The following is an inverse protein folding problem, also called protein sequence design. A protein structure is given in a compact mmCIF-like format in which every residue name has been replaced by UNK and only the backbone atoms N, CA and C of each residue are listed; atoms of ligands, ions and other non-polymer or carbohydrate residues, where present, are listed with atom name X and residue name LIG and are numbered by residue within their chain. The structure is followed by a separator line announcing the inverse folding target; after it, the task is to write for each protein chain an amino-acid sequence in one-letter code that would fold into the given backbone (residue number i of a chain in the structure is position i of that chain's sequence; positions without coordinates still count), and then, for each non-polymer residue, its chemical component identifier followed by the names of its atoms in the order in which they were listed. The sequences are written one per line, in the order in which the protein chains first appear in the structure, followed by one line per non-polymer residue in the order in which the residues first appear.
data_IF_620019045769
#
_entry.id   IF_620019045769
#
_cell.length_a   1.000
_cell.length_b   1.000
_cell.length_c   1.000
_cell.angle_alpha   90.00
_cell.angle_beta   90.00
_cell.angle_gamma   90.00
#
_symmetry.space_group_name_H-M   'P 1'
#
loop_
_entity.id
_entity.type
_entity.pdbx_description
1 polymer ?
#
# COMPACT_ATOMS: atom_id res chain seq x y z
N UNK A 1 79.38 -15.83 23.69
CA UNK A 1 78.64 -16.64 24.98
C UNK A 1 78.83 -18.46 24.12
N UNK A 2 79.01 -19.96 24.87
CA UNK A 2 79.09 -20.79 24.48
C UNK A 2 78.09 -20.93 23.65
N UNK A 3 77.88 -21.76 22.35
CA UNK A 3 76.23 -22.23 21.86
C UNK A 3 75.36 -23.32 22.94
N UNK A 4 74.97 -23.02 23.90
CA UNK A 4 74.59 -24.31 24.61
C UNK A 4 74.04 -25.62 23.49
N UNK A 5 74.63 -26.84 24.23
CA UNK A 5 73.69 -28.04 23.25
C UNK A 5 71.98 -27.55 23.07
N UNK A 6 71.60 -27.97 21.74
CA UNK A 6 70.84 -27.66 21.35
C UNK A 6 69.85 -29.08 20.86
N UNK A 7 68.60 -28.96 21.12
CA UNK A 7 68.20 -30.78 20.91
C UNK A 7 67.03 -29.85 20.19
N UNK A 8 66.62 -31.29 19.26
CA UNK A 8 65.63 -31.41 17.75
C UNK A 8 64.48 -32.84 18.12
N UNK A 9 63.39 -32.10 18.61
CA UNK A 9 62.07 -32.95 18.74
C UNK A 9 61.28 -32.75 18.07
N UNK A 10 60.13 -33.86 16.97
CA UNK A 10 59.09 -33.84 16.30
C UNK A 10 58.22 -34.02 17.10
N UNK A 11 56.59 -33.14 16.98
CA UNK A 11 55.77 -33.42 17.37
C UNK A 11 54.40 -33.43 16.45
N UNK A 12 53.75 -34.45 16.50
CA UNK A 12 52.51 -33.93 16.13
C UNK A 12 51.41 -33.00 16.80
N UNK A 13 51.25 -31.76 15.58
CA UNK A 13 49.92 -31.02 16.13
C UNK A 13 48.72 -31.00 15.30
N UNK A 14 47.81 -30.43 16.03
CA UNK A 14 46.54 -30.36 15.54
C UNK A 14 46.43 -28.66 15.13
N UNK A 15 45.68 -28.29 15.02
CA UNK A 15 45.22 -27.03 14.70
C UNK A 15 44.83 -26.81 16.19
N UNK A 16 44.78 -25.35 16.56
CA UNK A 16 44.48 -24.95 18.59
C UNK A 16 44.92 -25.96 19.03
N UNK A 17 46.23 -26.19 18.55
CA UNK A 17 46.88 -26.82 19.62
C UNK A 17 48.14 -25.93 19.96
N UNK A 18 48.97 -26.04 21.11
CA UNK A 18 50.40 -25.80 21.49
C UNK A 18 51.29 -26.50 21.99
N UNK A 19 52.17 -26.14 21.79
CA UNK A 19 53.59 -26.30 23.06
C UNK A 19 54.17 -25.43 24.21
N UNK A 20 54.12 -25.81 24.89
CA UNK A 20 54.67 -25.07 26.11
C UNK A 20 55.94 -25.18 26.76
N UNK A 21 56.86 -24.62 26.82
CA UNK A 21 58.39 -24.50 27.18
C UNK A 21 58.65 -23.75 28.33
N UNK A 22 59.20 -24.13 29.63
CA UNK A 22 59.41 -23.78 30.49
C UNK A 22 58.20 -22.94 31.27
N UNK A 23 57.71 -23.89 31.75
CA UNK A 23 56.31 -23.65 32.29
C UNK A 23 55.47 -22.32 32.12
N UNK A 24 55.70 -22.12 30.56
CA UNK A 24 54.99 -20.69 30.37
C UNK A 24 55.67 -19.64 29.52
N UNK A 25 56.61 -19.60 29.90
CA UNK A 25 57.86 -18.73 29.42
C UNK A 25 58.29 -18.54 27.94
N UNK A 26 57.82 -19.66 27.29
CA UNK A 26 57.83 -19.80 25.84
C UNK A 26 56.95 -20.73 25.28
N UNK A 27 55.84 -20.11 24.29
CA UNK A 27 54.59 -20.82 23.19
C UNK A 27 54.69 -21.27 22.15
N UNK A 28 54.69 -21.93 21.49
CA UNK A 28 54.46 -22.59 20.55
C UNK A 28 52.66 -22.75 20.38
N UNK A 29 52.10 -21.97 19.39
CA UNK A 29 50.13 -22.19 19.48
C UNK A 29 49.77 -22.44 17.32
N UNK A 30 49.61 -23.33 17.43
CA UNK A 30 49.06 -24.15 16.43
C UNK A 30 47.74 -23.32 15.47
N UNK A 31 47.60 -22.15 14.72
CA UNK A 31 46.56 -21.14 14.61
C UNK A 31 45.75 -21.69 13.57
N UNK A 32 46.40 -22.31 12.53
CA UNK A 32 45.89 -22.82 10.88
C UNK A 32 46.15 -23.55 9.86
N UNK A 33 46.31 -24.23 9.70
CA UNK A 33 46.54 -25.39 8.50
C UNK A 33 46.00 -24.89 7.54
N UNK A 34 46.77 -25.04 5.94
CA UNK A 34 46.19 -25.17 4.79
C UNK A 34 45.04 -25.76 4.86
N UNK A 35 44.23 -25.63 3.63
CA UNK A 35 42.74 -26.27 2.92
C UNK A 35 43.64 -27.27 1.94
N UNK A 36 42.41 -28.14 1.87
CA UNK A 36 42.81 -29.17 0.69
C UNK A 36 43.22 -28.03 -1.26
N UNK A 37 44.10 -28.05 -1.66
CA UNK A 37 44.36 -27.83 -3.02
C UNK A 37 45.00 -26.18 -2.93
N UNK A 38 45.34 -26.28 -1.25
CA UNK A 38 46.28 -24.96 -1.31
C UNK A 38 47.56 -25.26 -0.90
N UNK A 39 49.13 -24.55 -0.70
CA UNK A 39 50.29 -24.51 -0.64
C UNK A 39 50.27 -25.38 0.72
N UNK A 40 50.65 -26.38 0.92
CA UNK A 40 50.23 -26.99 2.50
C UNK A 40 51.24 -25.76 3.38
N UNK A 41 50.75 -25.34 4.76
CA UNK A 41 51.56 -24.26 5.35
C UNK A 41 50.88 -24.83 6.85
N UNK A 42 51.42 -24.24 7.87
CA UNK A 42 51.34 -24.40 9.60
C UNK A 42 51.46 -23.04 9.75
N UNK A 43 50.06 -22.25 10.10
CA UNK A 43 50.81 -21.03 11.11
C UNK A 43 50.69 -20.96 11.72
N UNK A 44 52.27 -20.66 12.52
CA UNK A 44 51.89 -20.42 14.12
C UNK A 44 52.37 -19.61 14.78
N UNK A 45 51.96 -19.02 16.11
CA UNK A 45 52.09 -17.96 16.54
C UNK A 45 52.98 -18.61 17.72
N UNK A 46 54.44 -17.67 17.84
CA UNK A 46 55.23 -17.52 18.64
C UNK A 46 55.01 -16.74 19.73
N UNK A 47 55.09 -17.42 21.56
CA UNK A 47 54.54 -16.54 22.44
C UNK A 47 55.75 -16.55 23.42
N UNK A 48 56.44 -15.31 23.84
CA UNK A 48 57.43 -15.42 25.03
C UNK A 48 57.94 -13.88 25.36
N UNK A 49 57.71 -13.59 26.76
CA UNK A 49 57.44 -12.28 27.19
C UNK A 49 56.60 -11.51 27.12
N UNK A 50 55.59 -12.15 26.68
CA UNK A 50 54.04 -11.12 26.38
C UNK A 50 53.90 -11.01 24.67
N UNK A 51 55.03 -11.03 23.81
CA UNK A 51 54.79 -10.74 22.86
C UNK A 51 54.57 -11.82 22.51
N UNK A 52 53.93 -11.88 20.55
CA UNK A 52 53.70 -12.67 19.88
C UNK A 52 53.63 -12.60 18.83
N UNK A 53 54.36 -13.44 17.71
CA UNK A 53 54.59 -13.15 16.75
C UNK A 53 54.34 -14.63 15.75
N UNK A 54 53.66 -14.14 14.81
CA UNK A 54 53.04 -15.24 13.70
C UNK A 54 54.24 -15.56 12.29
N UNK A 55 54.42 -17.11 11.99
CA UNK A 55 55.17 -17.43 11.25
C UNK A 55 53.82 -18.62 10.15
N UNK A 56 54.59 -18.57 9.01
CA UNK A 56 54.61 -19.82 8.66
C UNK A 56 55.52 -20.53 8.33
N UNK A 57 55.23 -21.78 8.43
CA UNK A 57 55.72 -23.26 8.46
C UNK A 57 55.41 -23.73 7.47
N UNK A 58 56.48 -23.79 6.37
CA UNK A 58 56.09 -25.02 5.32
C UNK A 58 57.12 -26.51 5.23
N UNK A 59 56.53 -27.07 4.25
CA UNK A 59 56.92 -28.44 4.45
C UNK A 59 58.49 -28.15 3.46
N UNK A 60 59.56 -28.69 4.29
CA UNK A 60 61.35 -28.51 4.15
C UNK A 60 61.71 -27.21 4.33
N UNK A 61 60.98 -25.87 4.53
CA UNK A 61 61.49 -24.82 4.26
C UNK A 61 61.35 -24.46 5.78
N UNK A 62 62.51 -23.53 6.21
CA UNK A 62 62.89 -22.52 7.11
C UNK A 62 62.51 -21.88 7.46
N UNK A 63 61.46 -21.36 8.75
CA UNK A 63 60.85 -19.88 8.68
C UNK A 63 61.83 -18.57 8.93
N UNK A 64 62.86 -19.00 8.77
CA UNK A 64 64.13 -17.70 9.18
C UNK A 64 64.14 -17.00 10.06
N UNK A 65 63.56 -17.99 11.52
CA UNK A 65 62.82 -17.05 12.76
C UNK A 65 64.56 -16.10 13.62
N UNK A 66 64.69 -14.95 12.82
CA UNK A 66 65.59 -14.28 13.26
C UNK A 66 65.38 -12.99 14.48
N UNK A 67 63.91 -12.95 15.11
CA UNK A 67 63.91 -11.51 15.88
C UNK A 67 63.97 -12.05 17.17
N UNK A 68 64.52 -11.65 17.54
CA UNK A 68 64.59 -11.78 19.25
C UNK A 68 63.44 -11.18 20.12
N UNK A 69 63.00 -11.99 20.83
CA UNK A 69 63.65 -13.11 21.75
C UNK A 69 63.22 -14.85 21.27
N UNK A 70 62.79 -14.58 20.25
CA UNK A 70 62.06 -15.44 18.91
C UNK A 70 63.24 -16.76 18.56
N UNK A 71 64.15 -15.98 18.20
CA UNK A 71 65.04 -16.60 17.67
C UNK A 71 66.01 -17.73 18.16
N UNK A 72 65.78 -18.14 19.59
CA UNK A 72 65.99 -19.14 20.33
C UNK A 72 65.38 -20.82 19.48
N UNK A 73 64.51 -20.64 18.64
CA UNK A 73 63.92 -21.87 18.23
C UNK A 73 64.38 -21.81 16.43
N UNK A 74 64.12 -23.19 16.05
CA UNK A 74 64.05 -23.61 14.78
C UNK A 74 62.97 -23.89 14.64
N UNK A 75 61.90 -24.07 13.44
CA UNK A 75 61.02 -24.89 13.02
C UNK A 75 61.17 -25.70 11.93
N UNK A 76 61.20 -27.08 11.62
CA UNK A 76 60.50 -27.16 10.16
C UNK A 76 59.39 -27.73 10.31
N UNK A 77 58.93 -28.66 9.24
CA UNK A 77 58.12 -29.28 9.08
C UNK A 77 58.34 -30.19 8.13
N UNK A 78 57.88 -31.79 8.31
CA UNK A 78 57.99 -32.41 7.26
C UNK A 78 56.30 -33.35 6.17
N UNK A 79 55.47 -32.74 7.64
CA UNK A 79 54.24 -33.32 6.76
C UNK A 79 53.50 -32.39 7.17
N UNK A 80 52.47 -31.98 6.40
CA UNK A 80 51.09 -31.02 6.49
C UNK A 80 49.84 -31.09 5.83
N UNK A 81 49.13 -31.36 7.08
CA UNK A 81 47.55 -31.86 6.16
C UNK A 81 46.50 -30.92 6.55
N UNK A 82 45.60 -31.08 6.20
CA UNK A 82 44.16 -29.93 7.10
C UNK A 82 43.91 -30.42 8.35
N UNK A 83 44.33 -31.53 9.15
CA UNK A 83 44.16 -31.86 10.58
C UNK A 83 45.45 -31.50 11.66
N UNK A 84 46.66 -32.51 10.64
CA UNK A 84 47.68 -33.03 11.94
C UNK A 84 49.19 -32.33 10.42
N UNK A 85 49.97 -31.44 11.32
CA UNK A 85 51.29 -31.36 11.05
C UNK A 85 52.32 -31.72 11.53
N UNK A 86 53.24 -32.61 11.21
CA UNK A 86 54.75 -32.60 11.68
C UNK A 86 55.40 -31.94 11.79
N UNK A 87 55.79 -31.01 13.24
CA UNK A 87 57.13 -29.89 13.20
C UNK A 87 57.72 -30.55 13.70
N UNK A 88 59.16 -30.25 13.83
CA UNK A 88 60.48 -30.64 13.69
C UNK A 88 60.38 -29.41 14.71
N UNK A 89 61.08 -29.41 15.91
CA UNK A 89 61.42 -27.96 16.79
C UNK A 89 62.93 -28.43 17.20
N UNK A 90 63.84 -27.24 16.94
CA UNK A 90 65.09 -27.44 17.66
C UNK A 90 65.34 -26.25 18.44
N UNK A 91 65.18 -26.73 19.53
CA UNK A 91 65.71 -25.42 21.11
C UNK A 91 66.50 -25.96 21.83
N UNK A 92 66.84 -25.05 22.65
CA UNK A 92 67.94 -25.12 23.77
C UNK A 92 67.55 -26.59 24.77
N UNK A 93 68.42 -27.66 24.94
CA UNK A 93 68.60 -28.46 25.84
C UNK A 93 68.26 -28.01 27.11
N UNK A 94 68.58 -27.13 27.58
CA UNK A 94 68.27 -26.68 29.27
C UNK A 94 66.56 -26.74 29.19
N UNK A 95 65.86 -26.37 28.22
CA UNK A 95 64.22 -25.70 28.30
C UNK A 95 63.45 -26.97 29.01
N UNK A 96 63.95 -28.52 28.90
CA UNK A 96 63.44 -29.74 28.50
C UNK A 96 62.52 -30.01 27.84
N UNK A 97 61.67 -30.87 27.90
CA UNK A 97 60.36 -31.40 26.68
C UNK A 97 58.92 -29.98 27.13
N UNK A 98 58.66 -30.17 25.95
CA UNK A 98 57.59 -29.30 26.01
C UNK A 98 56.18 -29.97 26.63
N UNK A 99 55.37 -29.37 27.11
CA UNK A 99 53.61 -29.92 27.67
C UNK A 99 52.80 -29.42 26.24
N UNK A 100 52.26 -30.20 25.55
CA UNK A 100 50.77 -30.22 24.78
C UNK A 100 49.79 -29.88 25.47
N UNK A 101 48.87 -28.55 24.99
CA UNK A 101 47.85 -28.24 25.49
C UNK A 101 47.07 -27.65 24.56
N UNK A 102 45.93 -27.67 24.41
CA UNK A 102 44.68 -27.60 23.54
C UNK A 102 44.58 -25.56 23.75
N UNK A 103 44.21 -25.13 22.79
CA UNK A 103 43.59 -23.86 22.59
C UNK A 103 42.33 -23.53 22.24
N UNK A 104 41.73 -22.61 22.86
CA UNK A 104 40.00 -22.29 22.86
C UNK A 104 40.14 -22.12 21.38
N UNK A 105 39.28 -22.04 20.29
CA UNK A 105 39.09 -22.29 19.34
C UNK A 105 38.11 -20.90 18.92
N UNK A 106 38.74 -19.51 17.93
CA UNK A 106 37.93 -18.40 18.35
C UNK A 106 36.80 -18.88 17.81
N UNK A 107 35.43 -18.29 18.71
CA UNK A 107 34.28 -18.48 17.96
C UNK A 107 34.32 -17.29 17.24
N UNK A 108 33.96 -17.72 15.78
CA UNK A 108 33.43 -16.44 14.48
C UNK A 108 31.73 -16.56 14.67
N UNK A 109 31.54 -15.40 15.21
CA UNK A 109 30.06 -15.11 15.41
C UNK A 109 29.71 -15.67 13.86
N UNK A 110 28.55 -16.71 13.71
CA UNK A 110 27.78 -16.72 12.61
C UNK A 110 27.07 -15.77 11.79
N UNK A 111 27.17 -15.21 10.85
CA UNK A 111 26.77 -14.24 10.00
C UNK A 111 25.04 -14.65 9.66
N UNK A 112 24.12 -14.24 10.87
CA UNK A 112 22.50 -14.51 10.56
C UNK A 112 22.01 -13.16 9.80
N UNK A 113 21.40 -13.45 8.98
CA UNK A 113 20.51 -12.29 8.50
C UNK A 113 19.79 -12.69 9.46
N UNK A 114 18.58 -10.62 9.54
CA UNK A 114 17.71 -11.13 10.16
C UNK A 114 16.67 -10.15 9.52
N UNK A 115 15.47 -10.52 9.00
CA UNK A 115 14.76 -9.67 8.05
C UNK A 115 13.40 -9.13 8.84
N UNK A 116 13.35 -7.57 8.89
CA UNK A 116 12.71 -7.32 9.61
C UNK A 116 11.09 -6.27 8.45
N UNK A 117 9.89 -6.49 8.35
CA UNK A 117 9.40 -5.52 7.53
C UNK A 117 7.86 -4.92 8.55
N UNK A 118 8.05 -3.54 7.30
CA UNK A 118 6.82 -2.65 7.95
C UNK A 118 6.13 -2.40 6.73
N UNK A 119 4.48 -2.88 7.02
CA UNK A 119 3.89 -2.29 5.94
C UNK A 119 2.98 -1.15 6.79
N UNK A 120 3.21 0.44 5.59
CA UNK A 120 2.11 1.44 5.74
C UNK A 120 1.17 1.73 4.66
N UNK A 121 0.44 3.02 4.48
CA UNK A 121 -0.51 3.04 3.85
C UNK A 121 -0.51 4.95 3.56
N UNK A 122 -0.58 5.25 2.47
CA UNK A 122 -0.65 6.92 2.95
C UNK A 122 -2.44 7.12 3.15
N UNK A 123 -3.55 5.97 3.44
CA UNK A 123 -4.84 6.67 4.31
C UNK A 123 -5.33 5.43 4.38
N UNK A 124 -6.32 5.33 5.45
CA UNK A 124 -6.97 4.74 6.07
C UNK A 124 -8.40 4.81 5.56
N UNK A 125 -9.20 5.64 5.64
CA UNK A 125 -9.74 5.65 4.93
C UNK A 125 -10.22 6.36 3.33
N UNK A 126 -10.89 5.87 2.52
CA UNK A 126 -10.92 5.30 1.14
C UNK A 126 -12.47 5.78 0.62
N UNK A 127 -13.14 6.14 -0.66
CA UNK A 127 -13.97 6.26 -1.13
C UNK A 127 -13.72 4.77 -2.50
N UNK A 128 -15.12 4.77 -2.55
CA UNK A 128 -15.01 3.46 -3.48
C UNK A 128 -15.15 4.48 -5.14
N UNK A 129 -13.35 3.56 -5.86
CA UNK A 129 -13.10 4.51 -6.95
C UNK A 129 -11.09 5.05 -6.31
N UNK A 130 -11.47 5.23 -5.19
CA UNK A 130 -9.99 5.56 -4.95
C UNK A 130 -8.71 5.29 -4.99
N UNK A 131 -7.84 5.19 -5.36
CA UNK A 131 -6.07 4.78 -5.50
C UNK A 131 -5.51 5.18 -3.96
N UNK A 132 -5.12 4.09 -3.55
CA UNK A 132 -4.63 3.94 -2.15
C UNK A 132 -2.62 3.56 -2.50
N UNK A 133 -2.08 4.68 -1.93
CA UNK A 133 -0.54 3.91 -2.13
C UNK A 133 0.01 3.04 -0.97
N UNK A 134 0.82 1.86 -1.15
CA UNK A 134 0.99 0.72 0.14
C UNK A 134 2.92 1.02 -0.35
N UNK A 135 3.82 0.90 1.48
CA UNK A 135 4.70 1.36 1.07
C UNK A 135 5.10 -0.23 1.81
N UNK A 136 6.06 -0.77 1.91
CA UNK A 136 6.86 -1.96 2.32
C UNK A 136 8.18 -1.71 2.81
N UNK A 137 8.81 -1.06 4.10
CA UNK A 137 9.74 -1.36 4.40
C UNK A 137 10.75 -2.35 4.50
N UNK A 138 11.64 -2.94 3.76
CA UNK A 138 12.16 -4.36 4.30
C UNK A 138 13.50 -3.75 5.07
N UNK A 139 14.39 -4.29 6.01
CA UNK A 139 15.41 -4.34 6.68
C UNK A 139 16.03 -5.25 7.09
N UNK A 140 17.18 -5.40 7.31
CA UNK A 140 18.48 -6.58 7.54
C UNK A 140 18.99 -5.77 8.69
N UNK A 141 17.81 -6.38 9.77
CA UNK A 141 18.94 -6.11 11.24
C UNK A 141 20.07 -7.01 11.59
N UNK A 142 20.29 -7.65 10.85
CA UNK A 142 20.99 -9.29 10.89
C UNK A 142 22.48 -8.79 10.81
N UNK A 143 23.52 -9.44 11.21
CA UNK A 143 24.96 -9.06 10.69
C UNK A 143 25.24 -9.90 9.46
N UNK A 144 24.66 -10.77 9.19
CA UNK A 144 24.94 -11.46 7.53
C UNK A 144 23.78 -10.72 6.84
N UNK A 145 24.38 -10.96 5.28
CA UNK A 145 23.42 -10.90 4.53
C UNK A 145 22.50 -12.09 4.11
N UNK A 146 21.32 -11.37 3.69
CA UNK A 146 19.99 -12.35 3.68
C UNK A 146 20.14 -12.45 1.79
N UNK A 147 19.88 -13.58 1.69
CA UNK A 147 19.90 -14.37 0.03
C UNK A 147 18.81 -14.59 -0.80
N UNK A 148 18.44 -15.20 -1.72
CA UNK A 148 17.19 -15.50 -2.54
C UNK A 148 15.92 -15.01 -1.92
N UNK A 149 15.95 -13.70 -1.67
CA UNK A 149 14.41 -13.32 -1.16
C UNK A 149 13.39 -12.77 -2.17
N UNK A 150 12.12 -13.65 -1.58
CA UNK A 150 11.48 -13.84 -2.18
C UNK A 150 9.89 -13.06 -1.96
N UNK A 151 9.26 -12.55 -2.61
CA UNK A 151 7.78 -11.58 -1.73
C UNK A 151 6.79 -12.02 -2.27
N UNK A 152 6.00 -12.33 -1.20
CA UNK A 152 4.62 -12.77 -1.59
C UNK A 152 3.39 -11.23 -0.72
N UNK A 153 2.92 -10.99 -1.45
CA UNK A 153 2.14 -9.79 -1.34
C UNK A 153 0.56 -10.54 -2.45
N UNK A 154 -0.29 -10.62 -1.40
CA UNK A 154 -1.92 -10.53 -2.35
C UNK A 154 -1.97 -9.84 -2.57
N UNK A 155 -3.12 -9.66 -3.93
CA UNK A 155 -4.49 -8.54 -3.80
C UNK A 155 -5.79 -8.61 -3.17
N UNK A 156 -6.00 -7.96 -2.18
CA UNK A 156 -6.76 -7.54 -1.11
C UNK A 156 -8.08 -7.54 -1.87
N UNK A 157 -9.10 -8.72 -1.30
CA UNK A 157 -10.64 -8.53 -1.75
C UNK A 157 -11.20 -6.76 -1.93
N UNK A 158 -12.15 -6.36 -2.95
CA UNK A 158 -12.42 -5.41 -2.69
C UNK A 158 -11.14 -4.41 -3.65
N UNK A 159 -10.11 -5.06 -3.89
CA UNK A 159 -9.44 -3.98 -4.81
C UNK A 159 -8.63 -4.30 -5.97
N UNK A 160 -8.40 -3.38 -6.98
CA UNK A 160 -7.80 -4.09 -8.39
C UNK A 160 -6.49 -3.41 -8.64
N UNK A 161 -5.87 -3.69 -9.24
CA UNK A 161 -3.86 -2.61 -9.30
C UNK A 161 -4.44 -1.30 -10.33
N UNK A 162 -4.15 -0.59 -9.33
CA UNK A 162 -4.59 1.21 -9.73
C UNK A 162 -3.69 1.20 -11.39
N UNK A 163 -3.59 1.90 -11.92
CA UNK A 163 -2.98 2.16 -13.35
C UNK A 163 -1.74 2.85 -13.22
N UNK A 164 -0.67 2.04 -13.92
CA UNK A 164 0.88 2.62 -13.79
C UNK A 164 1.56 2.15 -12.60
N UNK A 165 0.68 1.45 -11.71
CA UNK A 165 1.54 0.18 -10.52
C UNK A 165 2.10 -0.90 -11.22
N UNK A 166 3.42 -1.05 -10.24
CA UNK A 166 3.94 -2.52 -10.21
C UNK A 166 3.12 -3.46 -9.27
N UNK A 167 2.13 -4.09 -9.69
CA UNK A 167 1.57 -5.47 -8.82
C UNK A 167 1.29 -6.65 -9.40
N UNK A 168 1.81 -7.95 -9.12
CA UNK A 168 2.87 -8.02 -7.66
C UNK A 168 3.74 -7.16 -7.80
N UNK A 169 4.14 -6.70 -6.67
CA UNK A 169 5.67 -6.45 -6.53
C UNK A 169 6.45 -7.03 -6.13
N UNK A 170 7.69 -6.72 -6.76
CA UNK A 170 9.43 -7.00 -6.57
C UNK A 170 10.06 -7.10 -5.67
N UNK A 171 11.44 -8.11 -5.35
CA UNK A 171 12.15 -7.18 -4.43
C UNK A 171 13.21 -8.09 -5.40
N UNK A 172 14.90 -7.56 -4.66
CA UNK A 172 16.30 -7.99 -5.22
C UNK A 172 16.30 -9.14 -4.53
N UNK A 173 17.08 -9.81 -5.13
CA UNK A 173 17.41 -11.17 -4.49
C UNK A 173 18.61 -11.35 -3.15
N UNK A 174 19.44 -9.95 -3.39
CA UNK A 174 19.92 -9.76 -1.67
C UNK A 174 19.80 -9.18 -1.18
N UNK A 175 20.01 -8.33 0.40
CA UNK A 175 19.94 -7.80 1.28
C UNK A 175 20.87 -7.78 2.37
N UNK A 176 21.83 -6.84 2.03
CA UNK A 176 23.20 -6.77 3.13
C UNK A 176 22.72 -6.93 4.34
N UNK A 177 23.67 -7.12 5.47
CA UNK A 177 23.54 -6.81 6.77
C UNK A 177 23.42 -5.27 7.06
N UNK A 178 22.05 -4.41 7.65
CA UNK A 178 21.46 -3.50 8.02
C UNK A 178 21.51 -2.28 6.67
N UNK A 179 21.36 -3.21 5.73
CA UNK A 179 20.49 -2.64 4.17
C UNK A 179 18.71 -2.08 4.74
N UNK A 180 18.48 -1.61 4.07
CA UNK A 180 17.33 -1.08 3.73
C UNK A 180 17.07 -0.88 2.13
N UNK A 181 15.52 -1.28 1.93
CA UNK A 181 14.91 -0.96 1.20
C UNK A 181 13.48 -0.95 0.95
N UNK A 182 12.35 -0.29 -0.01
CA UNK A 182 10.95 0.58 0.31
C UNK A 182 10.93 -0.10 -1.20
N UNK A 183 9.57 -0.66 -0.74
CA UNK A 183 8.58 -1.48 -2.17
C UNK A 183 7.43 -0.44 -2.23
N UNK A 184 7.13 -0.01 -3.18
CA UNK A 184 5.86 0.72 -3.70
C UNK A 184 4.90 0.53 -4.56
N UNK A 185 3.73 -0.37 -4.23
CA UNK A 185 2.62 -0.21 -5.01
C UNK A 185 1.55 0.28 -4.75
N UNK A 186 0.61 0.66 -5.75
CA UNK A 186 -1.09 0.64 -5.57
C UNK A 186 -1.84 0.74 -6.05
N UNK A 187 -2.98 -0.11 -5.13
CA UNK A 187 -4.33 -0.48 -5.27
C UNK A 187 -5.35 0.77 -5.53
N UNK A 188 -6.35 0.25 -6.76
CA UNK A 188 -7.90 0.64 -6.56
C UNK A 188 -8.46 0.36 -6.00
N UNK A 189 -9.55 0.76 -4.96
CA UNK A 189 -10.50 0.45 -4.10
C UNK A 189 -12.13 0.20 -5.37
N UNK A 190 -12.02 -1.19 -5.51
CA UNK A 190 -13.49 -1.53 -6.51
C UNK A 190 -14.85 -1.49 -5.37
N UNK A 191 -14.43 -1.94 -4.43
CA UNK A 191 -16.13 -2.57 -3.34
C UNK A 191 -15.96 -1.66 -2.29
N UNK A 192 -17.19 -1.32 -1.47
CA UNK A 192 -17.42 -0.45 -0.30
C UNK A 192 -17.40 -1.91 1.05
N UNK A 193 -16.50 -1.05 2.38
CA UNK A 193 -17.33 -1.64 3.12
C UNK A 193 -15.56 -1.72 4.08
N UNK A 194 -15.18 -2.89 4.86
CA UNK A 194 -13.84 -2.61 5.55
C UNK A 194 -12.90 -4.01 5.36
N UNK A 195 -12.04 -3.55 4.53
CA UNK A 195 -11.03 -4.41 3.92
C UNK A 195 -9.62 -4.72 4.94
N UNK A 196 -9.66 -5.77 5.59
CA UNK A 196 -8.18 -6.16 6.13
C UNK A 196 -7.12 -6.45 5.48
N UNK A 197 -5.86 -6.16 4.88
CA UNK A 197 -4.92 -6.25 4.24
C UNK A 197 -4.05 -6.94 4.94
N UNK A 198 -3.89 -8.15 4.74
CA UNK A 198 -3.05 -9.50 4.85
C UNK A 198 -1.57 -8.95 4.98
N UNK A 199 -0.43 -9.87 6.31
CA UNK A 199 0.51 -9.29 6.40
C UNK A 199 1.23 -9.87 4.74
N UNK A 200 2.43 -8.97 4.44
CA UNK A 200 3.42 -8.83 3.47
C UNK A 200 4.38 -10.24 4.01
N UNK A 201 4.67 -11.61 3.26
CA UNK A 201 5.34 -12.31 3.67
C UNK A 201 6.81 -12.31 2.43
N UNK A 202 8.15 -12.21 3.25
CA UNK A 202 9.22 -12.44 2.81
C UNK A 202 9.73 -13.44 3.36
N UNK A 203 10.42 -14.57 2.15
CA UNK A 203 11.41 -15.32 2.17
C UNK A 203 12.66 -15.44 2.01
N UNK A 204 13.99 -16.26 2.59
CA UNK A 204 14.92 -15.75 2.54
C UNK A 204 15.71 -17.25 3.23
N UNK A 205 16.30 -17.85 2.35
CA UNK A 205 16.77 -18.92 2.77
C UNK A 205 15.78 -19.89 3.33
N UNK A 206 16.06 -20.73 4.22
CA UNK A 206 15.12 -21.62 5.61
C UNK A 206 13.85 -20.75 6.06
N UNK A 207 14.20 -19.37 6.02
CA UNK A 207 13.33 -18.47 6.74
C UNK A 207 12.41 -17.48 6.42
N UNK A 208 11.43 -17.01 7.41
CA UNK A 208 10.24 -16.55 6.39
C UNK A 208 10.28 -15.47 7.84
N UNK A 209 9.99 -13.69 6.85
CA UNK A 209 9.30 -12.84 7.81
C UNK A 209 8.34 -12.50 7.33
N UNK A 210 7.27 -11.21 7.98
CA UNK A 210 6.20 -11.11 7.88
C UNK A 210 5.92 -9.72 8.55
N UNK A 211 5.23 -8.89 7.66
CA UNK A 211 5.10 -7.34 7.98
C UNK A 211 3.43 -7.55 9.14
N UNK A 212 2.99 -6.22 9.51
CA UNK A 212 2.09 -6.29 10.09
C UNK A 212 0.83 -5.95 9.27
N UNK A 213 -0.83 -6.21 9.13
CA UNK A 213 -1.71 -6.21 8.82
C UNK A 213 -2.07 -4.75 8.53
N UNK A 214 -3.28 -4.35 7.76
CA UNK A 214 -3.41 -2.69 8.23
C UNK A 214 -5.40 -3.09 7.56
N UNK A 215 -6.19 -2.32 8.42
CA UNK A 215 -7.57 -2.42 8.12
C UNK A 215 -7.41 -0.80 6.95
N UNK A 216 -8.76 -1.10 6.31
CA UNK A 216 -9.19 0.06 5.39
C UNK A 216 -10.68 0.17 5.34
N UNK A 217 -11.15 1.53 5.95
CA UNK A 217 -12.29 1.88 5.50
C UNK A 217 -12.58 1.90 4.03
N UNK A 218 -13.61 1.60 3.05
CA UNK A 218 -14.29 2.17 2.05
C UNK A 218 -15.23 2.38 2.22
N UNK A 219 -16.04 3.83 2.04
CA UNK A 219 -16.74 4.29 1.88
C UNK A 219 -17.88 4.33 0.36
N UNK A 220 -19.12 4.51 0.15
CA UNK A 220 -19.89 4.54 -0.57
C UNK A 220 -20.50 5.76 -0.88
N UNK A 221 -20.96 6.53 -1.39
CA UNK A 221 -21.89 7.55 -1.73
C UNK A 221 -23.08 6.88 -1.93
N UNK A 222 -24.62 7.18 -1.46
CA UNK A 222 -25.67 6.84 -1.60
C UNK A 222 -26.56 7.93 -2.08
N UNK A 223 -26.96 8.52 -3.30
CA UNK A 223 -28.07 9.73 -2.90
C UNK A 223 -29.47 9.24 -3.06
N UNK A 224 -30.01 9.51 -2.56
CA UNK A 224 -31.30 9.52 -2.58
C UNK A 224 -32.54 10.78 -3.36
N UNK A 225 -32.86 10.72 -4.63
CA UNK A 225 -33.73 11.94 -5.17
C UNK A 225 -35.43 12.15 -5.23
N UNK A 226 -35.75 12.86 -4.19
CA UNK A 226 -37.68 12.74 -4.44
C UNK A 226 -37.64 14.51 -4.70
N UNK A 227 -38.56 13.88 -5.55
CA UNK A 227 -39.43 14.88 -6.19
C UNK A 227 -40.91 15.42 -5.83
N UNK A 228 -41.34 16.48 -5.19
CA UNK A 228 -42.51 17.18 -4.70
C UNK A 228 -42.96 17.97 -4.89
N UNK A 229 -44.24 17.84 -5.39
CA UNK A 229 -44.79 18.59 -6.23
C UNK A 229 -46.14 19.77 -5.22
N UNK A 230 -46.09 20.84 -5.32
CA UNK A 230 -46.91 21.77 -4.71
C UNK A 230 -48.54 21.56 -4.79
N UNK A 231 -48.92 20.54 -5.86
CA UNK A 231 -50.65 20.57 -5.94
C UNK A 231 -50.40 18.93 -7.66
N UNK A 232 -51.54 18.32 -7.48
CA UNK A 232 -50.94 17.62 -8.41
C UNK A 232 -51.83 17.85 -9.81
N UNK A 233 -53.66 18.68 -9.15
CA UNK A 233 -54.36 18.59 -10.32
C UNK A 233 -54.58 20.79 -10.27
N UNK A 234 -54.29 21.24 -11.79
CA UNK A 234 -54.31 22.16 -12.23
C UNK A 234 -54.91 22.24 -13.70
N UNK A 235 -54.91 23.55 -13.95
CA UNK A 235 -55.59 24.03 -14.68
C UNK A 235 -54.60 24.48 -16.05
N UNK A 236 -54.70 24.03 -17.34
CA UNK A 236 -53.95 25.11 -18.26
C UNK A 236 -54.03 26.17 -18.18
N UNK A 237 -52.87 26.54 -17.99
CA UNK A 237 -52.30 27.92 -18.13
C UNK A 237 -51.53 27.99 -16.08
N UNK A 238 -51.87 27.07 -15.45
CA UNK A 238 -51.63 27.63 -13.66
C UNK A 238 -50.21 26.99 -13.74
N UNK A 239 -49.67 27.61 -12.73
CA UNK A 239 -47.85 27.06 -12.38
C UNK A 239 -48.37 26.02 -11.77
N UNK A 240 -47.49 25.23 -11.25
CA UNK A 240 -46.78 24.35 -10.49
C UNK A 240 -45.28 24.46 -9.69
N UNK A 241 -45.20 23.95 -8.57
CA UNK A 241 -43.97 24.65 -8.37
C UNK A 241 -43.44 22.63 -7.99
N UNK A 242 -42.35 22.77 -8.10
CA UNK A 242 -41.39 21.71 -8.42
C UNK A 242 -40.27 21.38 -7.44
N UNK A 243 -40.39 20.97 -6.25
CA UNK A 243 -39.09 21.19 -5.16
C UNK A 243 -38.24 19.61 -5.28
N UNK A 244 -37.32 19.34 -5.54
CA UNK A 244 -36.38 18.27 -5.81
C UNK A 244 -35.22 18.51 -4.83
N UNK A 245 -35.46 17.34 -3.78
CA UNK A 245 -34.68 17.41 -2.45
C UNK A 245 -33.82 15.78 -2.46
N UNK A 246 -32.19 16.23 -3.22
CA UNK A 246 -31.46 15.27 -2.65
C UNK A 246 -30.76 14.77 -1.35
N UNK A 247 -30.55 13.85 -1.05
CA UNK A 247 -29.62 13.23 0.44
C UNK A 247 -29.16 12.44 0.04
N UNK A 248 -27.87 12.46 0.89
CA UNK A 248 -26.58 11.69 0.75
C UNK A 248 -27.53 10.88 1.96
N UNK A 249 -27.42 9.48 1.55
CA UNK A 249 -27.58 7.97 2.29
C UNK A 249 -26.85 7.15 2.93
N UNK A 250 -25.62 7.91 2.05
CA UNK A 250 -24.39 7.10 2.03
C UNK A 250 -23.48 6.90 2.78
N UNK A 251 -22.31 6.64 3.20
CA UNK A 251 -21.01 6.75 4.55
C UNK A 251 -19.91 7.70 3.81
N UNK A 252 -20.10 7.82 2.51
CA UNK A 252 -19.19 8.78 1.92
C UNK A 252 -19.53 10.19 1.27
N UNK A 253 -19.00 10.74 0.77
CA UNK A 253 -19.06 11.70 -0.20
C UNK A 253 -19.78 12.06 -0.91
N UNK A 254 -21.12 12.00 -2.10
CA UNK A 254 -21.08 12.00 -3.27
C UNK A 254 -20.52 13.50 -3.92
N UNK A 255 -19.50 13.21 -5.09
CA UNK A 255 -18.67 14.90 -5.70
C UNK A 255 -19.32 14.63 -7.22
N UNK A 256 -19.20 15.48 -7.87
CA UNK A 256 -19.50 16.13 -9.22
C UNK A 256 -21.21 15.66 -9.63
N UNK A 257 -21.91 16.07 -8.52
CA UNK A 257 -23.38 15.64 -8.40
C UNK A 257 -24.09 16.42 -9.53
N UNK A 258 -24.76 15.99 -10.61
CA UNK A 258 -25.51 15.98 -11.58
C UNK A 258 -26.90 15.63 -11.78
N UNK A 259 -27.75 16.51 -11.74
CA UNK A 259 -29.22 16.06 -11.97
C UNK A 259 -29.59 17.08 -13.26
N UNK A 260 -30.59 15.94 -13.95
CA UNK A 260 -31.15 16.82 -14.97
C UNK A 260 -32.21 15.93 -15.16
N UNK A 261 -33.01 16.55 -16.00
CA UNK A 261 -34.63 16.33 -17.04
C UNK A 261 -34.83 17.06 -18.15
N UNK A 262 -35.68 15.95 -18.83
CA UNK A 262 -36.34 16.58 -19.95
C UNK A 262 -37.62 17.62 -19.07
N UNK A 263 -38.04 18.63 -19.61
CA UNK A 263 -39.39 19.48 -19.64
C UNK A 263 -40.28 18.59 -20.17
N UNK A 264 -41.54 18.20 -19.34
CA UNK A 264 -42.72 17.38 -19.84
C UNK A 264 -43.19 18.42 -21.31
N UNK A 265 -43.71 17.33 -21.99
CA UNK A 265 -44.19 18.16 -23.67
C UNK A 265 -45.21 18.85 -23.30
N UNK A 266 -45.87 18.91 -22.53
CA UNK A 266 -47.22 19.84 -22.02
C UNK A 266 -46.69 21.47 -21.22
N UNK A 267 -45.69 21.10 -20.99
CA UNK A 267 -45.21 22.13 -19.44
C UNK A 267 -43.86 22.90 -20.41
N UNK A 268 -43.62 24.54 -19.70
CA UNK A 268 -42.80 25.54 -20.11
C UNK A 268 -42.61 25.95 -18.66
N UNK A 269 -40.80 26.08 -18.53
CA UNK A 269 -40.54 26.23 -17.07
C UNK A 269 -40.86 27.68 -17.33
N UNK A 270 -41.08 28.43 -16.22
CA UNK A 270 -41.12 30.27 -15.69
C UNK A 270 -40.40 30.28 -15.01
N UNK A 271 -39.83 29.49 -14.20
CA UNK A 271 -38.77 30.19 -13.30
C UNK A 271 -37.72 28.58 -12.45
N UNK A 272 -36.83 28.93 -12.34
CA UNK A 272 -35.58 27.77 -12.34
C UNK A 272 -35.36 26.89 -13.48
N UNK A 273 -34.17 25.71 -12.91
CA UNK A 273 -34.46 24.70 -14.02
C UNK A 273 -34.14 23.84 -13.58
N UNK A 274 -34.80 22.97 -14.41
CA UNK A 274 -34.44 21.15 -13.94
C UNK A 274 -32.94 20.55 -14.04
N UNK A 275 -32.35 21.40 -14.15
CA UNK A 275 -30.81 20.77 -13.89
C UNK A 275 -29.83 21.89 -13.02
N UNK A 276 -29.64 21.04 -12.34
CA UNK A 276 -28.50 21.44 -11.34
C UNK A 276 -27.21 20.84 -10.75
N UNK A 277 -26.49 21.19 -10.63
CA UNK A 277 -24.77 20.71 -10.15
C UNK A 277 -24.37 21.01 -9.07
N UNK A 278 -23.85 19.63 -8.19
CA UNK A 278 -23.14 20.20 -7.05
C UNK A 278 -21.96 19.54 -6.91
N UNK A 279 -20.97 20.55 -6.48
CA UNK A 279 -19.27 20.25 -6.02
C UNK A 279 -19.60 18.70 -5.18
N UNK A 280 -20.62 18.81 -3.77
CA UNK A 280 -19.98 17.94 -3.16
C UNK A 280 -21.37 17.51 -2.50
N UNK A 281 -21.83 16.56 -2.13
CA UNK A 281 -22.77 16.34 -1.03
C UNK A 281 -22.69 15.24 0.06
N UNK A 282 -22.37 16.15 1.13
CA UNK A 282 -21.76 14.94 2.73
C UNK A 282 -22.63 14.12 2.77
N UNK A 283 -21.95 13.03 3.50
CA UNK A 283 -23.05 11.88 4.82
C UNK A 283 -23.87 12.42 5.51
N UNK A 284 -24.80 12.26 4.46
CA UNK A 284 -26.64 12.65 5.85
C UNK A 284 -26.82 14.23 5.42
N UNK A 285 -26.34 14.80 4.07
CA UNK A 285 -26.50 16.25 3.88
C UNK A 285 -27.80 16.18 2.84
N UNK A 286 -28.59 17.19 2.36
CA UNK A 286 -29.47 16.99 1.62
C UNK A 286 -29.20 18.95 1.04
N UNK A 287 -29.43 18.49 -0.29
CA UNK A 287 -29.52 19.99 -0.63
C UNK A 287 -30.94 19.71 -1.89
N UNK A 288 -31.51 20.99 -1.62
CA UNK A 288 -33.02 21.17 -2.21
C UNK A 288 -32.66 22.53 -3.40
N UNK A 289 -33.51 22.29 -3.84
CA UNK A 289 -34.00 23.36 -4.97
C UNK A 289 -35.25 23.19 -5.48
N UNK A 290 -35.87 24.65 -6.45
CA UNK A 290 -37.40 24.22 -6.93
C UNK A 290 -37.88 25.64 -8.18
N UNK A 291 -38.34 24.18 -8.98
CA UNK A 291 -38.66 24.98 -10.28
C UNK A 291 -40.13 25.29 -11.14
N UNK A 292 -40.77 26.25 -11.14
CA UNK A 292 -42.20 26.58 -11.47
C UNK A 292 -42.00 26.00 -12.48
N UNK A 293 -43.04 25.12 -12.99
CA UNK A 293 -43.57 24.54 -14.44
C UNK A 293 -45.09 25.34 -14.88
N UNK A 294 -45.05 25.75 -16.02
CA UNK A 294 -46.40 26.02 -15.94
C UNK A 294 -47.38 24.95 -17.22
N UNK A 295 -48.39 25.28 -16.82
CA UNK A 295 -49.02 23.85 -18.06
C UNK A 295 -50.04 24.56 -19.43
N UNK A 296 -48.77 24.53 -20.53
CA UNK A 296 -49.66 24.86 -21.55
C UNK A 296 -51.08 23.93 -22.76
N UNK A 297 -50.85 22.27 -21.91
CA UNK A 297 -51.81 21.38 -22.82
C UNK A 297 -52.40 20.46 -21.30
N UNK A 298 -53.61 20.45 -21.74
CA UNK A 298 -54.03 19.37 -20.93
C UNK A 298 -53.30 17.95 -21.41
N UNK A 299 -53.21 17.14 -19.97
CA UNK A 299 -53.10 15.90 -20.41
C UNK A 299 -52.20 15.79 -18.61
N UNK A 300 -52.06 14.56 -19.11
CA UNK A 300 -51.37 14.16 -17.52
C UNK A 300 -49.84 13.93 -17.34
N UNK A 301 -48.92 14.55 -16.81
CA UNK A 301 -47.39 14.50 -17.06
C UNK A 301 -46.53 13.98 -15.77
N UNK A 302 -45.29 14.24 -15.79
CA UNK A 302 -45.01 13.90 -14.35
C UNK A 302 -42.99 14.36 -14.94
N UNK A 303 -42.85 14.62 -13.91
CA UNK A 303 -41.34 15.28 -13.81
C UNK A 303 -40.25 13.98 -13.80
N UNK A 304 -39.82 13.90 -14.88
CA UNK A 304 -38.30 12.58 -14.74
C UNK A 304 -36.76 13.83 -14.95
N UNK A 305 -36.35 13.35 -13.60
CA UNK A 305 -34.89 13.15 -12.92
C UNK A 305 -34.40 12.04 -13.29
N UNK A 306 -32.46 12.31 -14.00
CA UNK A 306 -31.97 11.47 -13.77
C UNK A 306 -30.61 12.47 -12.82
N UNK A 307 -30.31 11.73 -11.70
CA UNK A 307 -29.27 11.99 -10.89
C UNK A 307 -27.94 10.96 -11.13
N UNK A 308 -26.77 11.68 -11.41
CA UNK A 308 -25.62 10.84 -11.38
C UNK A 308 -24.54 11.45 -11.00
N UNK A 309 -23.60 11.13 -10.38
CA UNK A 309 -22.29 11.12 -9.42
C UNK A 309 -20.53 10.44 -9.32
N UNK A 310 -20.03 10.54 -9.57
CA UNK A 310 -18.66 9.89 -8.95
C UNK A 310 -18.71 8.74 -8.91
N UNK A 311 -19.24 8.17 -7.88
CA UNK A 311 -19.38 6.72 -7.65
C UNK A 311 -20.63 5.78 -8.73
N UNK A 312 -21.48 7.18 -9.18
CA UNK A 312 -22.66 6.36 -10.34
C UNK A 312 -23.02 6.99 -11.31
N UNK A 313 -21.73 6.96 -12.39
CA UNK A 313 -21.51 7.78 -13.42
C UNK A 313 -22.59 7.44 -14.42
N UNK A 314 -23.75 6.24 -14.58
CA UNK A 314 -24.37 5.69 -15.33
C UNK A 314 -25.94 6.66 -14.71
N UNK A 315 -25.68 6.81 -13.27
CA UNK A 315 -26.94 7.95 -12.50
C UNK A 315 -28.34 6.61 -12.47
N UNK A 316 -29.36 7.56 -11.83
CA UNK A 316 -30.41 6.14 -11.57
C UNK A 316 -31.65 7.80 -11.49
N UNK A 317 -32.48 6.84 -12.42
CA UNK A 317 -33.91 8.27 -12.47
C UNK A 317 -34.84 8.05 -11.21
N UNK A 318 -35.41 9.63 -10.74
CA UNK A 318 -36.37 9.28 -9.86
C UNK A 318 -37.79 10.41 -10.72
N UNK A 319 -38.83 10.07 -10.55
CA UNK A 319 -40.22 10.47 -10.78
C UNK A 319 -41.05 11.07 -9.90
N UNK A 320 -41.68 12.12 -10.46
CA UNK A 320 -42.49 13.31 -9.34
C UNK A 320 -43.86 11.76 -9.84
N UNK A 321 -45.27 12.37 -8.96
CA UNK A 321 -46.25 12.36 -8.70
C UNK A 321 -46.82 12.82 -10.00
N UNK A 322 -48.19 12.25 -10.46
CA UNK A 322 -48.60 12.82 -11.53
C UNK A 322 -49.40 14.01 -11.79
N UNK A 323 -49.03 14.85 -12.65
CA UNK A 323 -49.74 16.19 -13.06
C UNK A 323 -50.61 16.02 -13.51
N UNK A 324 -52.21 16.27 -12.61
CA UNK A 324 -53.55 16.12 -13.99
C UNK A 324 -53.42 17.72 -14.55
N UNK A 325 -53.58 17.42 -15.88
CA UNK A 325 -54.04 19.10 -16.36
C UNK A 325 -55.34 19.24 -16.96
N UNK A 326 -56.18 19.90 -16.36
CA UNK A 326 -57.82 19.68 -16.93
C UNK A 326 -57.66 21.09 -17.41
N UNK A 327 -58.53 21.51 -18.95
CA UNK A 327 -58.98 22.65 -19.47
C UNK A 327 -59.96 23.56 -18.42
N UNK A 328 -59.50 24.97 -18.51
CA UNK A 328 -60.10 25.63 -17.49
C UNK A 328 -61.44 25.91 -18.59
N UNK A 329 -62.65 25.27 -18.11
CA UNK A 329 -63.97 25.64 -18.78
C UNK A 329 -64.39 27.24 -18.97
N UNK A 330 -64.44 27.28 -20.07
CA UNK A 330 -64.45 28.84 -20.89
C UNK A 330 -66.22 28.80 -20.40
N UNK A 331 -66.46 29.92 -19.92
CA UNK A 331 -67.58 30.09 -19.13
C UNK A 331 -68.18 31.23 -19.90
N UNK A 332 -69.17 30.62 -21.25
CA UNK A 332 -69.35 31.77 -22.09
C UNK A 332 -70.62 32.45 -21.82
N UNK A 333 -71.03 32.50 -20.44
CA UNK A 333 -72.07 32.70 -20.30
C UNK A 333 -71.72 34.83 -20.16
N UNK A 334 -70.89 34.88 -20.19
CA UNK A 334 -70.26 36.20 -19.62
C UNK A 334 -70.18 36.95 -21.40
N UNK A 335 -70.17 36.08 -22.66
CA UNK A 335 -70.10 36.38 -23.74
C UNK A 335 -71.91 36.20 -24.05
N UNK A 336 -72.72 35.01 -23.75
CA UNK A 336 -74.09 35.16 -24.15
C UNK A 336 -74.61 36.19 -23.22
N UNK A 337 -74.48 36.33 -22.32
CA UNK A 337 -75.52 37.53 -21.40
C UNK A 337 -75.75 38.73 -22.35
N UNK A 338 -74.54 39.25 -22.92
CA UNK A 338 -74.49 40.63 -23.33
C UNK A 338 -75.27 40.49 -24.54
N UNK A 339 -74.57 39.17 -25.25
CA UNK A 339 -75.09 38.70 -27.00
C UNK A 339 -76.67 39.09 -26.69
N UNK A 340 -77.25 38.26 -25.75
CA UNK A 340 -78.92 38.23 -25.57
C UNK A 340 -79.35 39.58 -24.74
N UNK A 341 -78.70 40.14 -24.29
CA UNK A 341 -79.22 41.77 -23.79
C UNK A 341 -79.04 42.38 -25.34
N UNK A 342 -78.16 42.79 -25.99
CA UNK A 342 -78.00 43.32 -27.48
C UNK A 342 -79.11 42.65 -28.44
N UNK A 343 -79.11 41.22 -28.18
CA UNK A 343 -80.83 40.59 -29.43
C UNK A 343 -82.10 41.56 -28.87
N UNK A 344 -82.10 41.31 -27.28
CA UNK A 344 -83.26 41.69 -27.15
C UNK A 344 -83.94 43.16 -27.11
N UNK A 345 -82.71 44.07 -26.98
CA UNK A 345 -82.59 45.92 -27.32
C UNK A 345 -82.80 45.77 -28.94
N UNK A 346 -82.08 45.24 -29.42
CA UNK A 346 -82.47 45.60 -30.70
C UNK A 346 -84.27 44.99 -31.10
N UNK A 347 -84.56 43.67 -30.49
CA UNK A 347 -85.76 43.31 -30.97
C UNK A 347 -86.88 44.38 -30.62
N UNK A 348 -86.95 44.79 -29.46
CA UNK A 348 -87.11 45.66 -28.38
C UNK A 348 -87.50 47.32 -29.83
N UNK A 349 -86.39 47.40 -30.20
CA UNK A 349 -86.31 48.61 -30.36
C UNK A 349 -87.11 48.78 -32.24
N UNK A 350 -86.98 47.42 -32.80
CA UNK A 350 -87.76 47.45 -34.14
C UNK A 350 -89.04 47.34 -33.32
N UNK A 351 -89.51 46.33 -32.64
CA UNK A 351 -90.84 46.54 -32.38
C UNK A 351 -91.68 48.01 -31.87
N UNK A 352 -90.69 49.14 -31.47
CA UNK A 352 -91.22 50.29 -31.07
C UNK A 352 -91.23 50.63 -31.96
N UNK A 353 -90.17 51.50 -33.25
CA UNK A 353 -90.28 51.52 -34.08
C UNK A 353 -91.68 50.71 -35.49
N UNK A 354 -91.76 49.69 -35.35
CA UNK A 354 -92.85 49.24 -35.98
C UNK A 354 -94.31 49.85 -35.47
N UNK A 355 -94.49 49.97 -34.07
CA UNK A 355 -95.74 51.02 -33.63
C UNK A 355 -95.81 52.27 -33.96
N UNK A 356 -94.61 53.04 -34.32
CA UNK A 356 -94.38 54.20 -34.83
C UNK A 356 -95.00 54.79 -36.50
N UNK A 357 -95.21 53.32 -36.90
CA UNK A 357 -95.22 53.59 -38.35
C UNK A 357 -96.92 52.83 -38.57
N UNK A 358 -97.77 52.98 -37.55
CA UNK A 358 -99.16 52.61 -37.37
C UNK A 358 -100.19 53.23 -36.97
N UNK A 359 -99.86 54.13 -37.87
CA UNK A 359 -101.20 55.18 -37.51
C UNK A 359 -101.46 55.74 -38.69
#
# INVERSE_FOLDING_TARGET
MPVGAVKTETFSLENYTGLNFMNGLYKIEVIEMSKPGDMPFVKVNLITGGLTKQYYVRINEDPSIKDEPFNQINLNSSFISEKVAMIAIQFPDTWGSPVKYTIEKPVIPEKIPNIVLKKSVDKTSLNQGDVVEFSIIVENTGNGTAYNLTLDEKLPQGFTKAAGSSFPPTIQDELKAGGSLEIRFALKAVESGVSNIEPTTIKYGSKTARSNSISLTIGKSNLLTVINLDKTNIFTGDPVEVTVKLTNIGNSSAEAVLIEGPIPKGMEVTEGDLRQVYNKIEPGESEEYSTTLKAVESGNYSVSLKTSYSDDSTGFSSKSDLIIVTDKEKNYLFILIPAILIIAGIALFVIRRHREYSY
#
